data_IF_672579786185
#
_entry.id   IF_672579786185
#
_cell.length_a   1.000
_cell.length_b   1.000
_cell.length_c   1.000
_cell.angle_alpha   90.00
_cell.angle_beta   90.00
_cell.angle_gamma   90.00
#
_symmetry.space_group_name_H-M   'P 1'
#
loop_
_entity.id
_entity.type
_entity.pdbx_description
1 polymer ?
#
# COMPACT_ATOMS: atom_id res chain seq x y z
N UNK A 1 2.35 2.85 38.52
CA UNK A 1 2.10 3.58 37.39
C UNK A 1 2.90 2.47 36.32
N UNK A 2 1.86 2.24 35.33
CA UNK A 2 1.91 1.38 34.05
C UNK A 2 2.40 2.40 33.51
N UNK A 3 4.03 2.13 32.70
CA UNK A 3 4.64 2.91 31.50
C UNK A 3 3.72 2.51 30.40
N UNK A 4 3.18 3.70 29.74
CA UNK A 4 2.77 3.70 28.58
C UNK A 4 3.89 3.89 27.80
N UNK A 5 4.56 3.36 27.33
CA UNK A 5 5.81 3.06 26.11
C UNK A 5 4.77 2.80 24.66
N UNK A 6 4.43 4.38 24.50
CA UNK A 6 3.73 4.06 23.06
C UNK A 6 4.82 4.22 21.68
N UNK A 7 4.55 2.86 20.98
CA UNK A 7 5.80 1.95 20.31
C UNK A 7 6.15 2.95 19.02
N UNK A 8 6.30 4.31 18.79
CA UNK A 8 6.59 5.38 17.36
C UNK A 8 7.21 4.60 16.61
N UNK A 9 8.42 4.06 17.00
CA UNK A 9 9.37 3.49 16.38
C UNK A 9 8.79 2.01 15.40
N UNK A 10 7.97 1.56 15.77
CA UNK A 10 7.22 0.37 15.05
C UNK A 10 6.32 1.35 14.20
N UNK A 11 5.53 2.16 14.76
CA UNK A 11 4.52 2.88 13.58
C UNK A 11 5.37 3.13 12.35
N UNK A 12 7.05 3.63 12.70
CA UNK A 12 7.30 4.31 11.73
C UNK A 12 7.89 3.21 10.79
N UNK A 13 8.34 1.99 11.42
CA UNK A 13 8.71 0.73 10.45
C UNK A 13 7.43 0.31 9.78
N UNK A 14 6.29 0.53 10.21
CA UNK A 14 5.21 0.15 9.33
C UNK A 14 4.87 0.80 8.02
N UNK A 15 5.11 2.14 7.96
CA UNK A 15 4.95 3.11 7.18
C UNK A 15 5.86 2.93 6.24
N UNK A 16 7.23 2.98 6.60
CA UNK A 16 8.32 1.96 5.25
C UNK A 16 7.53 1.12 5.05
N UNK A 17 7.15 -0.36 5.32
CA UNK A 17 6.83 -1.52 5.09
C UNK A 17 5.88 -0.75 4.08
N UNK A 18 4.85 -0.08 4.70
CA UNK A 18 3.77 0.31 3.23
C UNK A 18 3.98 0.84 2.19
N UNK A 19 5.02 1.64 2.78
CA UNK A 19 5.88 2.34 0.76
C UNK A 19 6.55 1.53 0.28
N UNK A 20 7.38 0.29 0.82
CA UNK A 20 7.78 -0.80 -0.01
C UNK A 20 6.86 -1.39 -0.97
N UNK A 21 5.67 -1.78 0.11
CA UNK A 21 4.38 -2.98 -0.43
C UNK A 21 3.92 -1.88 -1.52
N UNK A 22 3.37 -0.80 -1.72
CA UNK A 22 2.88 0.20 -2.73
C UNK A 22 3.94 -0.09 -4.03
N UNK A 23 5.00 0.36 -3.63
CA UNK A 23 6.16 0.04 -4.70
C UNK A 23 6.38 -1.32 -5.49
N UNK A 24 6.30 -2.09 -4.54
CA UNK A 24 5.84 -3.62 -5.21
C UNK A 24 4.99 -4.04 -5.60
N UNK A 25 3.42 -3.45 -5.41
CA UNK A 25 2.38 -3.74 -6.30
C UNK A 25 2.35 -3.09 -7.34
N UNK A 26 3.18 -1.82 -7.57
CA UNK A 26 3.18 -1.08 -9.22
C UNK A 26 3.75 -2.15 -9.79
N UNK A 27 5.50 -2.66 -9.48
CA UNK A 27 5.97 -3.20 -10.21
C UNK A 27 5.13 -4.65 -10.84
N UNK A 28 4.40 -5.29 -9.83
CA UNK A 28 4.25 -6.65 -10.02
C UNK A 28 2.34 -6.53 -10.95
N UNK A 29 1.92 -4.95 -10.82
CA UNK A 29 1.09 -4.31 -11.69
C UNK A 29 1.35 -4.65 -13.88
N UNK A 30 2.71 -3.60 -13.24
CA UNK A 30 3.48 -3.90 -14.86
C UNK A 30 3.80 -5.18 -14.93
N UNK A 31 4.26 -5.83 -14.46
CA UNK A 31 4.82 -7.27 -14.66
C UNK A 31 3.78 -8.27 -15.30
N UNK A 32 2.63 -8.04 -14.58
CA UNK A 32 1.55 -8.39 -14.30
C UNK A 32 0.56 -8.39 -16.19
N UNK A 33 0.77 -6.92 -16.24
CA UNK A 33 0.22 -6.20 -18.13
C UNK A 33 1.54 -7.02 -19.12
N UNK A 34 2.42 -6.99 -18.39
CA UNK A 34 3.83 -7.66 -19.69
C UNK A 34 3.37 -9.33 -19.80
N UNK A 35 3.01 -9.75 -18.77
CA UNK A 35 2.47 -11.14 -19.17
C UNK A 35 1.63 -11.53 -20.27
N UNK A 36 0.41 -10.73 -20.02
CA UNK A 36 -0.85 -10.87 -20.50
C UNK A 36 -0.21 -10.59 -22.17
N UNK A 37 -0.17 -9.48 -22.13
CA UNK A 37 0.73 -8.52 -23.14
C UNK A 37 1.16 -9.80 -24.13
N UNK A 38 2.56 -10.58 -23.57
CA UNK A 38 3.40 -11.46 -23.90
C UNK A 38 2.29 -12.68 -24.48
N UNK A 39 1.24 -13.16 -23.94
CA UNK A 39 0.41 -14.61 -24.15
C UNK A 39 -1.31 -13.20 -24.79
N UNK A 40 -0.79 -12.65 -25.45
CA UNK A 40 -1.78 -12.04 -26.36
C UNK A 40 -2.85 -12.80 -27.35
N UNK A 41 -1.61 -13.94 -28.11
CA UNK A 41 -2.03 -14.75 -28.88
C UNK A 41 -3.06 -16.29 -28.25
N UNK A 42 -2.87 -16.26 -27.19
CA UNK A 42 -3.99 -17.11 -26.26
C UNK A 42 -5.51 -16.30 -26.01
N UNK A 43 -5.17 -15.07 -26.17
CA UNK A 43 -6.41 -14.15 -26.06
C UNK A 43 -7.55 -13.55 -27.69
N UNK A 44 -6.96 -14.51 -28.66
CA UNK A 44 -7.25 -13.82 -29.90
C UNK A 44 -6.40 -12.63 -30.48
N UNK A 45 -5.06 -12.57 -29.67
CA UNK A 45 -4.75 -10.92 -30.05
C UNK A 45 -4.94 -10.15 -29.21
N UNK A 46 -4.00 -9.12 -29.85
CA UNK A 46 -4.25 -7.76 -28.98
C UNK A 46 -5.64 -7.00 -29.17
N UNK A 47 -6.02 -6.81 -30.35
CA UNK A 47 -6.69 -6.30 -30.93
C UNK A 47 -8.51 -6.92 -30.48
N UNK A 48 -8.46 -8.05 -30.16
CA UNK A 48 -9.54 -8.91 -28.86
C UNK A 48 -10.45 -8.22 -28.22
N UNK A 49 -11.55 -8.46 -27.80
CA UNK A 49 -12.24 -7.88 -26.33
C UNK A 49 -11.51 -8.81 -25.53
N UNK A 50 -11.57 -9.94 -25.62
CA UNK A 50 -10.91 -10.91 -24.40
C UNK A 50 -9.70 -10.27 -24.21
N UNK A 51 -8.38 -9.94 -24.56
CA UNK A 51 -7.72 -8.93 -24.43
C UNK A 51 -7.28 -8.17 -23.45
N UNK A 52 -8.29 -7.19 -23.62
CA UNK A 52 -9.06 -5.60 -23.35
C UNK A 52 -9.15 -6.08 -21.66
N UNK A 53 -10.24 -7.37 -22.02
CA UNK A 53 -10.79 -7.04 -20.82
C UNK A 53 -9.70 -7.83 -19.65
N UNK A 54 -8.74 -8.91 -19.66
CA UNK A 54 -7.92 -9.42 -19.12
C UNK A 54 -7.10 -8.07 -18.55
N UNK A 55 -6.46 -7.44 -19.23
CA UNK A 55 -5.66 -5.75 -18.90
C UNK A 55 -6.93 -5.27 -18.26
N UNK A 56 -7.88 -5.02 -18.26
CA UNK A 56 -8.64 -4.50 -17.86
C UNK A 56 -8.60 -5.00 -15.98
N UNK A 57 -9.13 -6.41 -16.40
CA UNK A 57 -9.17 -7.07 -15.22
C UNK A 57 -8.03 -6.93 -14.18
N UNK A 58 -6.99 -6.99 -15.28
CA UNK A 58 -5.33 -6.81 -14.41
C UNK A 58 -5.34 -5.04 -13.28
N UNK A 59 -5.76 -4.63 -14.34
CA UNK A 59 -5.72 -3.41 -13.97
C UNK A 59 -6.90 -2.68 -12.61
N UNK A 60 -7.98 -3.35 -12.88
CA UNK A 60 -8.93 -3.36 -12.02
C UNK A 60 -8.67 -3.76 -10.15
N UNK A 61 -8.31 -4.86 -10.08
CA UNK A 61 -7.42 -5.53 -9.16
C UNK A 61 -6.35 -5.09 -8.49
N UNK A 62 -5.59 -4.29 -9.67
CA UNK A 62 -4.42 -3.61 -8.49
C UNK A 62 -4.47 -2.28 -8.27
N UNK A 63 -5.67 -1.67 -8.68
CA UNK A 63 -6.38 -0.18 -8.28
C UNK A 63 -7.21 -0.23 -6.91
N UNK A 64 -7.79 -1.27 -6.95
CA UNK A 64 -8.42 -1.91 -5.55
C UNK A 64 -7.17 -2.28 -4.65
N UNK A 65 -6.18 -2.98 -4.67
CA UNK A 65 -4.75 -3.20 -4.01
C UNK A 65 -4.74 -1.48 -3.45
N UNK A 66 -3.96 -0.87 -4.57
CA UNK A 66 -3.25 0.62 -4.38
C UNK A 66 -4.06 1.11 -3.37
N UNK A 67 -5.76 1.07 -3.61
CA UNK A 67 -6.25 2.12 -2.81
C UNK A 67 -6.45 1.53 -1.46
N UNK A 68 -6.31 -0.13 -1.11
CA UNK A 68 -6.14 -0.09 0.08
C UNK A 68 -4.67 -0.09 1.50
N UNK A 69 -3.79 -0.12 -0.03
CA UNK A 69 -2.33 0.51 1.03
C UNK A 69 -2.38 1.98 0.73
N UNK A 70 -3.22 2.49 -0.13
CA UNK A 70 -3.02 4.16 0.56
C UNK A 70 -3.73 4.10 2.04
N UNK A 71 -4.84 3.71 1.70
CA UNK A 71 -5.54 3.80 3.45
C UNK A 71 -5.07 3.62 4.28
N UNK A 72 -4.23 2.52 4.27
CA UNK A 72 -3.64 1.71 5.26
C UNK A 72 -2.56 2.55 5.80
N UNK A 73 -1.91 3.65 4.60
CA UNK A 73 -0.80 4.69 5.03
C UNK A 73 -1.91 5.81 6.04
N UNK A 74 -2.19 6.20 5.59
CA UNK A 74 -3.12 7.08 5.91
C UNK A 74 -3.33 7.24 7.21
N UNK A 75 -3.87 5.79 7.92
CA UNK A 75 -4.18 5.11 9.31
C UNK A 75 -2.88 5.49 10.14
N UNK A 76 -1.64 4.85 9.44
CA UNK A 76 -0.63 4.88 10.24
C UNK A 76 -0.05 5.80 10.12
N UNK A 77 -0.22 6.92 9.40
CA UNK A 77 0.44 8.34 10.08
C UNK A 77 -0.29 8.86 10.55
N UNK A 78 -1.65 9.20 10.65
CA UNK A 78 -2.39 9.62 11.64
C UNK A 78 -2.18 8.84 13.02
N UNK A 79 -1.91 7.51 13.03
CA UNK A 79 -1.44 6.81 14.57
C UNK A 79 -0.04 7.42 14.92
N UNK A 80 0.57 7.35 14.36
CA UNK A 80 2.05 8.52 14.52
C UNK A 80 2.18 9.60 14.61
N UNK A 81 1.31 10.42 14.24
CA UNK A 81 0.92 11.44 14.49
C UNK A 81 0.24 12.00 16.17
N UNK A 82 -0.62 10.96 16.34
CA UNK A 82 -1.52 11.29 17.69
C UNK A 82 -0.81 10.75 18.65
N UNK A 83 -0.13 9.48 18.34
CA UNK A 83 1.35 8.76 19.53
C UNK A 83 2.45 10.50 19.86
N UNK A 84 2.98 10.60 18.68
CA UNK A 84 4.44 11.75 18.97
C UNK A 84 3.29 13.02 19.75
N UNK A 85 1.92 13.46 19.50
CA UNK A 85 1.24 14.85 20.67
C UNK A 85 1.11 14.06 21.37
N UNK A 86 0.98 13.04 21.93
CA UNK A 86 0.78 12.29 23.30
C UNK A 86 2.19 12.09 24.05
N UNK A 87 3.29 11.49 23.52
CA UNK A 87 4.48 11.32 23.77
C UNK A 87 5.43 12.59 24.42
N UNK A 88 4.92 13.94 23.34
CA UNK A 88 5.52 15.25 23.83
C UNK A 88 4.44 15.66 25.23
N UNK A 89 3.12 15.63 24.88
CA UNK A 89 2.40 15.72 26.43
C UNK A 89 2.86 15.34 27.23
N UNK A 90 3.02 14.14 27.87
CA UNK A 90 3.40 13.15 29.11
C UNK A 90 4.76 13.66 29.19
N UNK A 91 6.04 13.86 28.01
CA UNK A 91 7.05 14.52 28.69
C UNK A 91 7.07 15.79 29.24
N UNK A 92 6.56 16.38 28.58
CA UNK A 92 5.38 17.67 29.21
C UNK A 92 5.10 18.02 30.80
N UNK A 93 4.44 16.58 31.35
CA UNK A 93 4.18 16.67 32.30
C UNK A 93 4.61 16.34 33.13
N UNK A 94 5.45 15.43 33.21
CA UNK A 94 6.55 14.36 34.15
C UNK A 94 8.25 14.96 33.71
N UNK A 95 8.56 15.81 32.87
CA UNK A 95 9.67 16.70 33.02
C UNK A 95 9.52 18.10 33.84
#
# INVERSE_FOLDING_TARGET
>A
MSTVTFRTPQIAAAVTEIEQVAQKTEENRLHSINIVTANADNFNGRGSEAFQNAINLVNHRYQEQQETIRRAAVVLNQANEDMTMRDGQAAAQYG
#
